data_IF_674592296871
#
_entry.id   IF_674592296871
#
_cell.length_a   1.000
_cell.length_b   1.000
_cell.length_c   1.000
_cell.angle_alpha   90.00
_cell.angle_beta   90.00
_cell.angle_gamma   90.00
#
_symmetry.space_group_name_H-M   'P 1'
#
loop_
_entity.id
_entity.type
_entity.pdbx_description
1 polymer ?
#
# COMPACT_ATOMS: atom_id res chain seq x y z
N UNK A 1 18.77 -6.94 -33.91
CA UNK A 1 19.45 -7.99 -33.46
C UNK A 1 18.68 -8.83 -33.54
N UNK A 2 19.46 -10.28 -33.63
CA UNK A 2 18.81 -11.39 -33.43
C UNK A 2 18.43 -11.76 -32.12
N UNK A 3 16.67 -12.29 -32.21
CA UNK A 3 16.42 -12.63 -30.78
C UNK A 3 17.51 -13.34 -29.96
N UNK A 4 18.03 -14.32 -30.14
CA UNK A 4 19.42 -14.88 -29.82
C UNK A 4 20.26 -14.16 -28.73
N UNK A 5 20.53 -12.91 -29.10
CA UNK A 5 21.48 -11.93 -28.32
C UNK A 5 20.80 -10.86 -27.22
N UNK A 6 19.40 -10.08 -27.61
CA UNK A 6 18.86 -9.65 -26.10
C UNK A 6 18.84 -9.99 -25.41
N UNK A 7 18.51 -11.53 -24.37
CA UNK A 7 18.30 -11.75 -23.25
C UNK A 7 20.16 -11.15 -22.62
N UNK A 8 21.11 -11.57 -22.90
CA UNK A 8 22.60 -11.13 -22.91
C UNK A 8 22.49 -9.44 -22.28
N UNK A 9 22.39 -9.26 -23.70
CA UNK A 9 22.25 -7.59 -23.43
C UNK A 9 20.99 -6.91 -22.40
N UNK A 10 20.15 -7.61 -22.32
CA UNK A 10 19.15 -6.91 -21.37
C UNK A 10 19.31 -7.30 -20.03
N UNK A 11 20.05 -8.41 -20.06
CA UNK A 11 20.92 -9.12 -18.32
C UNK A 11 21.67 -7.40 -17.92
N UNK A 12 22.63 -7.40 -19.00
CA UNK A 12 23.96 -6.44 -18.61
C UNK A 12 23.38 -5.00 -18.24
N UNK A 13 22.42 -4.55 -19.32
CA UNK A 13 21.73 -2.96 -19.26
C UNK A 13 20.80 -2.88 -17.90
N UNK A 14 19.80 -3.79 -17.94
CA UNK A 14 18.64 -3.38 -16.80
C UNK A 14 19.10 -4.30 -15.37
N UNK A 15 19.74 -5.48 -15.51
CA UNK A 15 20.09 -5.78 -14.58
C UNK A 15 21.86 -5.13 -13.49
N UNK A 16 22.42 -5.19 -14.60
CA UNK A 16 24.36 -4.48 -14.21
C UNK A 16 23.95 -3.27 -13.99
N UNK A 17 23.23 -2.83 -15.19
CA UNK A 17 23.59 -0.94 -14.86
C UNK A 17 22.75 -0.27 -14.68
N UNK A 18 21.30 -1.02 -14.37
CA UNK A 18 20.40 -0.70 -13.81
C UNK A 18 19.54 0.82 -14.66
N UNK A 19 20.23 0.32 -16.32
CA UNK A 19 19.27 1.77 -17.13
C UNK A 19 18.02 0.96 -17.83
N UNK A 20 17.09 2.09 -18.67
CA UNK A 20 15.79 0.97 -19.59
C UNK A 20 16.56 0.47 -20.77
N UNK A 21 16.15 -0.42 -20.67
CA UNK A 21 15.94 -1.02 -22.52
C UNK A 21 14.75 -1.53 -22.86
N UNK A 22 14.54 -0.59 -24.14
CA UNK A 22 13.41 -0.78 -24.57
C UNK A 22 13.52 -1.51 -26.17
N UNK A 23 13.36 -2.78 -26.32
CA UNK A 23 12.87 -3.19 -27.23
C UNK A 23 12.31 -2.97 -29.11
N UNK A 24 12.70 -2.73 -29.88
CA UNK A 24 12.16 -1.85 -31.02
C UNK A 24 12.34 -2.77 -32.48
N UNK A 25 10.96 -3.25 -33.03
CA UNK A 25 11.12 -4.25 -34.21
C UNK A 25 11.35 -3.35 -35.49
N UNK A 26 11.32 -2.17 -35.38
CA UNK A 26 11.14 -1.49 -36.78
C UNK A 26 11.11 0.26 -36.29
N UNK A 27 11.74 0.68 -37.47
CA UNK A 27 12.04 2.42 -37.81
C UNK A 27 11.10 3.45 -37.49
N UNK A 28 9.82 2.83 -37.60
CA UNK A 28 8.27 3.64 -37.63
C UNK A 28 8.30 3.43 -36.27
N UNK A 29 7.85 1.92 -35.39
CA UNK A 29 7.87 2.31 -34.01
C UNK A 29 9.00 2.85 -33.04
N UNK A 30 10.39 3.30 -33.84
CA UNK A 30 11.64 4.10 -32.95
C UNK A 30 10.75 4.93 -32.97
N UNK A 31 10.69 5.58 -34.03
CA UNK A 31 9.86 6.72 -34.34
C UNK A 31 8.59 7.60 -33.40
N UNK A 32 7.69 6.86 -33.23
CA UNK A 32 6.44 6.61 -32.12
C UNK A 32 6.96 6.67 -31.12
N UNK A 33 7.71 5.79 -30.33
CA UNK A 33 8.04 5.67 -29.13
C UNK A 33 8.86 7.12 -28.45
N UNK A 34 10.27 7.60 -29.50
CA UNK A 34 10.47 9.07 -29.21
C UNK A 34 10.07 9.87 -28.92
N UNK A 35 8.88 10.43 -29.72
CA UNK A 35 7.76 11.25 -30.33
C UNK A 35 7.14 11.20 -28.58
N UNK A 36 6.61 9.97 -28.25
CA UNK A 36 5.77 9.42 -27.08
C UNK A 36 6.63 10.00 -25.66
N UNK A 37 7.95 9.16 -25.08
CA UNK A 37 8.71 9.41 -24.56
C UNK A 37 8.60 11.45 -24.56
N UNK A 38 9.14 12.30 -25.59
CA UNK A 38 9.33 13.56 -25.33
C UNK A 38 8.20 14.15 -24.77
N UNK A 39 6.76 13.46 -25.29
CA UNK A 39 5.51 13.81 -24.89
C UNK A 39 5.04 13.51 -22.97
N UNK A 40 5.46 12.26 -22.92
CA UNK A 40 5.63 11.95 -21.44
C UNK A 40 6.33 13.04 -20.32
N UNK A 41 7.59 13.34 -20.88
CA UNK A 41 8.64 14.02 -20.36
C UNK A 41 8.43 15.73 -20.18
N UNK A 42 7.52 16.05 -20.84
CA UNK A 42 6.80 17.22 -21.00
C UNK A 42 5.52 17.45 -20.67
N UNK A 43 4.68 16.69 -19.81
CA UNK A 43 3.60 16.51 -19.18
C UNK A 43 4.44 16.41 -17.54
N UNK A 44 3.08 17.10 -17.07
CA UNK A 44 3.53 17.31 -15.55
C UNK A 44 3.02 16.16 -14.91
N UNK A 45 4.08 16.01 -14.11
CA UNK A 45 4.29 14.64 -13.25
C UNK A 45 3.13 14.14 -12.64
N UNK A 46 2.21 15.09 -12.40
CA UNK A 46 0.87 14.56 -12.04
C UNK A 46 -0.43 13.74 -13.19
N UNK A 47 0.28 13.42 -14.82
CA UNK A 47 -0.46 12.73 -15.45
C UNK A 47 -0.34 11.42 -15.39
N UNK A 48 0.64 10.95 -15.44
CA UNK A 48 1.08 9.68 -14.85
C UNK A 48 0.64 8.60 -14.12
N UNK A 49 -0.78 7.90 -13.97
CA UNK A 49 -1.32 7.31 -12.88
C UNK A 49 -0.81 6.69 -11.84
N UNK A 50 0.50 6.03 -12.40
CA UNK A 50 1.49 5.24 -11.41
C UNK A 50 2.30 5.75 -10.63
N UNK A 51 2.58 7.22 -11.28
CA UNK A 51 3.30 8.08 -10.14
C UNK A 51 2.32 8.76 -9.02
N UNK A 52 2.08 7.53 -7.78
CA UNK A 52 1.05 7.80 -7.01
C UNK A 52 1.20 9.41 -6.87
N UNK A 53 0.62 9.97 -6.81
CA UNK A 53 -0.50 11.26 -6.09
C UNK A 53 -0.45 10.26 -4.72
N UNK A 54 0.52 11.48 -3.13
CA UNK A 54 -0.60 10.71 -2.48
C UNK A 54 -1.82 11.48 -2.09
N UNK A 55 -2.42 10.79 -2.28
CA UNK A 55 -4.04 11.12 -1.98
C UNK A 55 -4.01 10.24 -0.98
N UNK A 56 -4.29 11.57 0.29
CA UNK A 56 -4.77 11.13 1.33
C UNK A 56 -6.31 10.61 1.36
N UNK A 57 -6.24 9.40 0.84
CA UNK A 57 -7.36 8.59 0.56
C UNK A 57 -7.54 8.42 2.28
N UNK A 58 -8.61 9.29 3.14
CA UNK A 58 -9.09 9.20 4.16
C UNK A 58 -8.17 7.69 5.10
N UNK A 59 -7.62 8.15 5.91
CA UNK A 59 -7.13 7.00 6.45
C UNK A 59 -7.99 6.46 7.56
N UNK A 60 -8.81 7.40 7.87
CA UNK A 60 -9.91 7.00 8.75
C UNK A 60 -10.86 5.32 8.48
N UNK A 61 -11.34 5.42 6.80
CA UNK A 61 -11.78 3.91 6.60
C UNK A 61 -10.89 3.00 6.55
N UNK A 62 -9.70 3.68 6.20
CA UNK A 62 -8.37 2.12 6.53
C UNK A 62 -8.40 1.51 7.98
N UNK A 63 -8.08 2.60 8.90
CA UNK A 63 -8.23 2.47 10.64
C UNK A 63 -9.65 1.76 10.89
N UNK A 64 -10.39 2.36 10.23
CA UNK A 64 -11.81 1.69 10.93
C UNK A 64 -11.79 -0.07 10.10
N UNK A 65 -11.16 -0.10 8.84
CA UNK A 65 -11.47 -1.68 8.70
C UNK A 65 -10.41 -2.16 8.96
N UNK A 66 -9.37 -1.49 9.84
CA UNK A 66 -8.15 -2.75 10.33
C UNK A 66 -8.69 -3.00 12.20
N UNK A 67 -9.43 -2.16 12.32
CA UNK A 67 -10.01 -2.39 13.34
C UNK A 67 -11.09 -3.56 13.57
N UNK A 68 -11.71 -3.63 12.32
CA UNK A 68 -12.93 -4.53 11.97
C UNK A 68 -11.87 -5.82 11.86
N UNK A 69 -10.68 -5.89 11.56
CA UNK A 69 -10.07 -7.60 11.22
C UNK A 69 -9.72 -7.79 12.92
N UNK A 70 -10.21 -7.31 14.06
CA UNK A 70 -10.45 -8.06 15.21
C UNK A 70 -11.21 -8.69 15.84
N UNK A 71 -11.14 -9.88 16.06
CA UNK A 71 -12.22 -10.80 16.15
C UNK A 71 -13.03 -10.45 17.51
N UNK A 72 -14.45 -10.62 16.96
CA UNK A 72 -15.40 -9.99 17.75
C UNK A 72 -15.98 -8.53 17.74
N UNK A 73 -14.64 -7.81 17.11
CA UNK A 73 -14.99 -6.18 16.70
C UNK A 73 -15.91 -5.97 15.72
N UNK A 74 -17.38 -5.67 15.49
CA UNK A 74 -17.76 -5.31 14.26
C UNK A 74 -18.07 -3.57 14.06
N UNK A 75 -18.48 -3.17 13.22
CA UNK A 75 -18.63 -1.56 12.73
C UNK A 75 -18.84 -0.77 13.53
N UNK A 76 -19.79 -1.32 14.61
CA UNK A 76 -20.18 -0.31 15.68
C UNK A 76 -19.11 -0.15 16.81
N UNK A 77 -18.53 -1.46 17.49
CA UNK A 77 -17.69 -1.44 18.28
C UNK A 77 -16.09 -0.56 17.66
N UNK A 78 -16.46 -1.23 16.88
CA UNK A 78 -14.98 -0.64 15.76
C UNK A 78 -15.05 1.15 16.08
N UNK A 79 -16.21 1.61 15.70
CA UNK A 79 -16.33 3.38 15.92
C UNK A 79 -15.86 3.62 17.45
N UNK A 80 -17.08 2.84 18.55
CA UNK A 80 -16.65 3.27 19.26
C UNK A 80 -15.23 3.05 20.06
N UNK A 81 -14.48 1.91 20.32
CA UNK A 81 -13.22 2.18 19.82
C UNK A 81 -12.27 3.05 19.37
N UNK A 82 -12.49 3.56 18.49
CA UNK A 82 -12.07 4.76 17.99
C UNK A 82 -12.03 6.07 18.12
N UNK A 83 -13.45 6.00 18.50
CA UNK A 83 -13.97 7.46 19.77
C UNK A 83 -13.36 7.38 20.89
N UNK A 84 -12.84 6.14 21.59
CA UNK A 84 -12.22 6.08 22.88
C UNK A 84 -10.54 6.35 22.77
N UNK A 85 -9.58 5.85 22.02
CA UNK A 85 -8.83 5.55 21.47
C UNK A 85 -8.46 6.39 19.95
N UNK A 86 -7.72 6.95 20.06
CA UNK A 86 -7.55 7.86 19.00
C UNK A 86 -6.47 7.34 17.84
N UNK A 87 -6.10 6.31 18.52
CA UNK A 87 -4.85 5.84 17.52
C UNK A 87 -4.80 4.06 17.68
N UNK A 88 -4.29 3.20 16.56
CA UNK A 88 -3.98 1.89 16.56
C UNK A 88 -3.17 1.37 17.86
N UNK A 89 -2.00 2.39 18.06
CA UNK A 89 -1.24 2.23 18.84
C UNK A 89 -1.77 2.20 20.50
N UNK A 90 -2.76 3.34 20.70
CA UNK A 90 -3.34 3.28 21.73
C UNK A 90 -3.88 2.33 22.32
N UNK A 91 -4.71 1.71 21.06
CA UNK A 91 -5.84 0.65 21.31
C UNK A 91 -5.14 -0.77 21.86
N UNK A 92 -3.83 -0.66 21.23
CA UNK A 92 -2.91 -2.40 21.33
C UNK A 92 -1.99 -2.22 22.94
N UNK A 93 -2.25 -0.96 23.26
CA UNK A 93 -1.36 -0.86 24.80
C UNK A 93 -2.56 -0.40 25.93
N UNK A 94 -4.04 -0.84 25.32
CA UNK A 94 -5.10 -0.30 26.19
C UNK A 94 -5.39 -1.37 27.32
N UNK A 95 -5.60 -1.07 28.30
CA UNK A 95 -5.63 -2.11 29.96
C UNK A 95 -7.04 -2.78 29.17
N UNK A 96 -7.28 -4.01 29.95
CA UNK A 96 -8.22 -4.68 29.87
C UNK A 96 -9.33 -3.98 30.57
N UNK A 97 -9.24 -3.30 31.45
CA UNK A 97 -9.77 -2.59 32.49
C UNK A 97 -10.30 -1.60 31.44
N UNK A 98 -9.72 -0.50 30.75
CA UNK A 98 -10.21 0.47 29.71
C UNK A 98 -10.71 -0.02 28.39
N UNK A 99 -10.93 -1.11 28.04
CA UNK A 99 -11.57 -2.18 26.87
C UNK A 99 -12.91 -2.63 26.98
N UNK A 100 -13.26 -2.97 28.42
CA UNK A 100 -13.98 -3.43 29.01
C UNK A 100 -15.35 -2.89 29.28
N UNK A 101 -15.23 -1.15 29.46
CA UNK A 101 -15.99 -0.07 29.49
C UNK A 101 -16.56 0.33 28.22
N UNK A 102 -16.42 -0.43 27.08
CA UNK A 102 -16.54 0.14 25.79
C UNK A 102 -17.04 -1.25 25.14
N UNK A 103 -16.87 -2.36 24.94
CA UNK A 103 -16.93 -3.59 24.81
C UNK A 103 -17.42 -5.08 25.09
N UNK A 104 -17.26 -4.83 26.62
CA UNK A 104 -17.34 -5.83 27.53
C UNK A 104 -16.49 -6.37 27.90
N UNK A 105 -16.11 -7.22 29.38
CA UNK A 105 -15.36 -8.25 30.03
C UNK A 105 -14.98 -9.41 28.56
N UNK A 106 -15.79 -10.15 28.17
CA UNK A 106 -15.28 -10.85 26.93
C UNK A 106 -14.63 -10.29 26.15
N UNK A 107 -14.94 -9.56 25.55
CA UNK A 107 -14.49 -9.08 23.97
C UNK A 107 -12.84 -8.34 24.12
N UNK A 108 -13.32 -7.51 25.60
CA UNK A 108 -11.77 -6.98 25.88
C UNK A 108 -11.00 -7.83 26.61
N UNK A 109 -11.21 -8.96 26.64
CA UNK A 109 -10.03 -10.37 26.94
C UNK A 109 -9.70 -10.72 25.49
N UNK A 110 -10.73 -10.56 24.47
CA UNK A 110 -10.22 -11.34 23.00
C UNK A 110 -9.14 -10.19 22.72
N UNK A 111 -9.37 -9.18 22.85
CA UNK A 111 -8.66 -7.95 22.16
C UNK A 111 -7.53 -7.80 22.79
N UNK A 112 -7.64 -7.91 23.95
CA UNK A 112 -6.00 -7.71 24.75
C UNK A 112 -5.25 -9.04 24.42
N UNK A 113 -5.67 -10.35 24.62
CA UNK A 113 -5.02 -11.49 23.99
C UNK A 113 -4.73 -11.52 22.45
N UNK A 114 -5.48 -10.98 21.51
CA UNK A 114 -5.17 -10.53 20.26
C UNK A 114 -3.56 -10.28 20.20
N UNK A 115 -3.68 -9.32 21.05
CA UNK A 115 -2.53 -8.25 21.00
C UNK A 115 -1.09 -8.64 21.43
N UNK A 116 -1.37 -9.54 22.96
CA UNK A 116 -0.40 -10.11 23.37
C UNK A 116 0.05 -11.68 23.25
N UNK A 117 -0.81 -12.35 22.76
CA UNK A 117 -0.40 -13.37 22.22
C UNK A 117 0.84 -13.55 21.20
N UNK A 118 1.97 -13.57 21.23
CA UNK A 118 2.83 -14.01 20.74
C UNK A 118 2.96 -15.08 19.86
N UNK A 119 2.90 -15.37 19.10
CA UNK A 119 2.93 -16.42 18.06
C UNK A 119 4.20 -17.42 18.31
#
# INVERSE_FOLDING_TARGET
ISDQYFPAVQKFIVLELGMTLLPIANQGEASQLIIQLVHEQSKDHTSNPFVHKKCSQLAEASILRTVQQIPGVGKTKALLLLQQFVSIHQLCNASVQDLELVVGQTIAQQIHAFFTQTK
#
